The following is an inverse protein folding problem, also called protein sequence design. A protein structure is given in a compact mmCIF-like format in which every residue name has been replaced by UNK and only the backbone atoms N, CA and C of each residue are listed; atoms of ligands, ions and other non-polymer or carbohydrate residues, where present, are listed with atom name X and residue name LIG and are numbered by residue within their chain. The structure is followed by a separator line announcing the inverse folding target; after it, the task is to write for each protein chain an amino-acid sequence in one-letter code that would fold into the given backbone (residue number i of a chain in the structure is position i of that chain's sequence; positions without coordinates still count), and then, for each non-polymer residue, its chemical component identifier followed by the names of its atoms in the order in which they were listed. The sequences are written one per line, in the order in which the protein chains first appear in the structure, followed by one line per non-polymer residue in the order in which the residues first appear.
data_IF_680835365572
#
_entry.id   IF_680835365572
#
_cell.length_a   1.000
_cell.length_b   1.000
_cell.length_c   1.000
_cell.angle_alpha   90.00
_cell.angle_beta   90.00
_cell.angle_gamma   90.00
#
_symmetry.space_group_name_H-M   'P 1'
#
loop_
_entity.id
_entity.type
_entity.pdbx_description
1 polymer ?
#
# COMPACT_ATOMS: atom_id res chain seq x y z
N UNK A 1 2.18 11.88 13.19
CA UNK A 1 1.55 10.24 13.18
C UNK A 1 0.42 10.09 11.77
N UNK A 2 -0.71 10.72 12.53
CA UNK A 2 -1.59 10.96 11.39
C UNK A 2 -1.97 10.94 9.84
N UNK A 3 -1.02 12.20 9.84
CA UNK A 3 -0.66 13.16 8.43
C UNK A 3 0.70 11.91 7.57
N UNK A 4 1.13 11.28 8.36
CA UNK A 4 2.48 10.37 8.13
C UNK A 4 1.57 8.66 7.20
N UNK A 5 0.69 8.12 8.06
CA UNK A 5 -0.13 7.27 7.96
C UNK A 5 -0.85 7.86 6.46
N UNK A 6 -1.93 8.48 6.57
CA UNK A 6 -2.69 9.10 5.66
C UNK A 6 -1.88 9.05 4.04
N UNK A 7 -0.71 10.04 4.14
CA UNK A 7 -0.36 10.34 3.14
C UNK A 7 0.42 9.24 2.76
N UNK A 8 1.21 8.64 3.44
CA UNK A 8 1.55 7.23 2.76
C UNK A 8 0.60 6.15 2.20
N UNK A 9 -0.35 6.26 2.60
CA UNK A 9 -1.43 5.21 2.48
C UNK A 9 -1.90 5.67 1.22
N UNK A 10 -2.09 7.53 1.08
CA UNK A 10 -2.99 7.46 -0.06
C UNK A 10 -1.82 7.38 -1.81
N UNK A 11 -0.74 7.54 -1.12
CA UNK A 11 0.56 7.53 -2.40
C UNK A 11 0.79 6.16 -2.15
N UNK A 12 0.73 5.22 -1.39
CA UNK A 12 0.17 3.43 -1.67
C UNK A 12 -0.74 2.99 -2.94
N UNK A 13 -1.92 3.77 -2.74
CA UNK A 13 -3.28 3.25 -3.28
C UNK A 13 -3.35 3.63 -4.11
N UNK A 14 -2.10 4.79 -5.45
CA UNK A 14 -2.60 5.25 -6.00
C UNK A 14 -2.03 4.59 -7.45
N UNK A 15 -0.62 4.41 -5.84
CA UNK A 15 0.54 3.92 -7.40
C UNK A 15 0.73 2.30 -7.19
N UNK A 16 -0.04 1.55 -6.15
CA UNK A 16 -0.42 0.19 -6.45
C UNK A 16 -1.92 -0.09 -7.51
N UNK A 17 -2.45 0.67 -7.77
CA UNK A 17 -3.61 0.55 -9.04
C UNK A 17 -2.83 0.13 -10.15
N UNK A 18 -2.13 0.67 -10.74
CA UNK A 18 -0.99 0.78 -12.01
C UNK A 18 -0.25 -0.67 -12.09
N UNK A 19 0.51 -0.75 -10.87
CA UNK A 19 1.05 -2.15 -10.55
C UNK A 19 0.03 -3.52 -10.55
N UNK A 20 -1.09 -3.30 -9.80
CA UNK A 20 -2.12 -4.28 -9.91
C UNK A 20 -2.56 -4.81 -10.60
N UNK A 21 -3.12 -3.98 -11.50
CA UNK A 21 -2.95 -3.90 -13.23
C UNK A 21 -2.23 -4.75 -14.18
N UNK A 22 -1.22 -4.27 -13.78
CA UNK A 22 0.18 -5.14 -14.70
C UNK A 22 0.72 -6.23 -14.19
N UNK A 23 0.11 -6.40 -12.96
CA UNK A 23 0.44 -8.01 -12.26
C UNK A 23 -0.40 -8.80 -12.43
N UNK A 24 -1.53 -8.53 -13.19
CA UNK A 24 -2.47 -9.62 -13.15
C UNK A 24 -2.67 -9.99 -14.78
N UNK A 25 -2.50 -11.67 -14.57
CA UNK A 25 -2.52 -11.92 -15.32
C UNK A 25 -3.93 -12.61 -16.68
N UNK A 26 -4.76 -11.90 -15.74
CA UNK A 26 -5.96 -11.93 -16.56
C UNK A 26 -6.60 -10.90 -17.49
N UNK A 27 -5.55 -9.70 -17.03
CA UNK A 27 -5.79 -8.89 -17.68
C UNK A 27 -4.79 -8.55 -19.24
N UNK A 28 -3.50 -8.75 -18.17
CA UNK A 28 -2.30 -8.83 -19.21
C UNK A 28 -1.99 -10.28 -20.11
N UNK A 29 -2.03 -10.16 -21.57
CA UNK A 29 -1.98 -11.60 -21.79
C UNK A 29 -0.02 -11.95 -22.53
N UNK A 30 0.58 -11.08 -21.65
CA UNK A 30 2.19 -11.10 -21.55
C UNK A 30 2.63 -12.09 -20.28
N UNK A 31 2.52 -13.30 -20.03
CA UNK A 31 2.99 -13.73 -18.91
C UNK A 31 4.44 -13.20 -17.86
N UNK A 32 5.61 -12.84 -18.71
CA UNK A 32 6.78 -12.13 -18.08
C UNK A 32 6.61 -11.10 -17.82
N UNK A 33 5.43 -10.02 -18.48
CA UNK A 33 5.39 -8.60 -17.57
C UNK A 33 4.12 -8.89 -16.51
N UNK A 34 3.50 -9.33 -16.30
CA UNK A 34 2.93 -10.03 -14.70
C UNK A 34 3.49 -10.48 -14.33
N UNK A 35 4.77 -11.13 -14.57
CA UNK A 35 6.18 -12.19 -13.33
C UNK A 35 6.78 -11.11 -12.73
N UNK A 36 7.37 -10.38 -13.72
CA UNK A 36 8.20 -9.42 -13.13
C UNK A 36 7.46 -8.18 -12.27
N UNK A 37 6.33 -7.49 -12.60
CA UNK A 37 5.51 -6.86 -11.97
C UNK A 37 5.49 -7.17 -10.44
N UNK A 38 5.24 -8.75 -10.14
CA UNK A 38 4.38 -9.25 -9.09
C UNK A 38 6.28 -9.65 -8.24
N UNK A 39 6.91 -9.77 -8.48
CA UNK A 39 8.22 -10.46 -8.10
C UNK A 39 8.43 -9.22 -7.52
N UNK A 40 8.66 -8.05 -8.53
CA UNK A 40 8.82 -6.29 -8.35
C UNK A 40 7.98 -6.13 -6.62
N UNK A 41 6.81 -6.73 -6.71
CA UNK A 41 6.32 -6.20 -5.17
C UNK A 41 6.44 -7.39 -4.10
N UNK A 42 6.85 -8.15 -4.78
CA UNK A 42 6.97 -9.20 -3.30
C UNK A 42 8.28 -8.90 -2.84
N UNK A 43 9.36 -8.58 -3.88
CA UNK A 43 10.69 -7.85 -2.88
C UNK A 43 10.31 -6.99 -1.76
N UNK A 44 9.56 -5.57 -2.26
CA UNK A 44 9.67 -4.42 -1.35
C UNK A 44 8.79 -4.97 -0.63
N UNK A 45 7.87 -6.28 -0.56
CA UNK A 45 7.51 -6.63 0.60
C UNK A 45 8.44 -7.17 1.73
N UNK A 46 9.45 -8.05 1.34
CA UNK A 46 10.21 -8.78 2.02
C UNK A 46 10.65 -7.61 3.05
N UNK A 47 11.15 -6.78 2.93
CA UNK A 47 11.98 -5.64 4.10
C UNK A 47 10.55 -5.59 4.76
N UNK A 48 11.21 -5.41 6.30
CA UNK A 48 9.51 -4.31 7.08
C UNK A 48 9.85 -3.14 7.28
N UNK A 49 9.29 -2.70 7.46
CA UNK A 49 9.28 -1.31 7.45
C UNK A 49 9.84 -0.07 8.34
N UNK A 50 10.40 -1.43 9.31
CA UNK A 50 11.60 -0.36 10.45
C UNK A 50 13.08 -0.44 9.45
N UNK A 51 13.24 -1.73 8.56
CA UNK A 51 14.78 -1.63 7.70
C UNK A 51 14.31 -0.65 6.56
N UNK A 52 13.34 -0.03 6.06
CA UNK A 52 13.12 0.70 5.25
C UNK A 52 13.05 1.80 5.80
N UNK A 53 12.60 2.10 6.96
CA UNK A 53 12.27 3.45 7.80
C UNK A 53 13.92 3.72 8.06
N UNK A 54 15.30 2.95 8.40
CA UNK A 54 16.44 2.87 8.93
C UNK A 54 17.06 3.99 7.21
N UNK A 55 16.97 3.05 6.21
CA UNK A 55 17.20 3.11 5.19
C UNK A 55 17.41 4.71 4.42
N UNK A 56 15.72 5.02 4.77
CA UNK A 56 15.39 6.35 4.65
C UNK A 56 15.63 7.24 5.04
N UNK A 57 15.91 7.28 6.58
CA UNK A 57 16.89 8.07 7.13
C UNK A 57 17.86 8.41 7.08
N UNK A 58 18.85 7.65 6.97
CA UNK A 58 20.27 7.31 6.13
C UNK A 58 20.46 8.39 4.65
N UNK A 59 19.06 8.24 3.77
CA UNK A 59 18.87 8.81 2.43
C UNK A 59 18.79 10.01 2.63
N UNK A 60 17.80 10.79 3.34
CA UNK A 60 17.16 11.64 3.45
C UNK A 60 17.26 12.39 4.31
N UNK A 61 17.66 11.99 5.75
CA UNK A 61 17.50 12.75 6.61
C UNK A 61 16.64 12.06 7.69
N UNK A 62 16.39 12.38 9.40
CA UNK A 62 15.94 12.05 10.30
C UNK A 62 14.55 13.01 10.07
N UNK A 63 13.20 12.48 10.27
CA UNK A 63 12.07 13.60 9.68
C UNK A 63 11.25 12.76 9.52
N UNK A 64 9.83 13.33 9.22
CA UNK A 64 8.37 12.60 8.96
C UNK A 64 8.22 12.50 7.56
N UNK A 65 9.31 12.59 6.75
CA UNK A 65 9.31 12.63 5.13
C UNK A 65 9.60 11.58 4.78
N UNK A 66 10.83 10.83 5.35
CA UNK A 66 11.80 9.35 5.43
C UNK A 66 10.51 8.62 6.06
N UNK A 67 9.54 8.54 7.11
CA UNK A 67 9.12 7.62 7.52
C UNK A 67 7.40 7.71 6.46
N UNK A 68 7.13 8.90 5.83
CA UNK A 68 6.15 8.68 4.66
C UNK A 68 6.70 7.69 3.28
N UNK A 69 7.88 8.34 3.13
CA UNK A 69 8.44 7.34 2.25
C UNK A 69 8.82 5.37 2.23
N UNK A 70 9.15 5.40 4.02
CA UNK A 70 8.84 3.80 4.26
C UNK A 70 7.69 3.10 4.41
N UNK A 71 7.00 3.65 5.17
CA UNK A 71 5.68 3.37 4.75
C UNK A 71 4.92 3.02 3.57
N UNK A 72 5.21 4.34 2.61
CA UNK A 72 4.70 4.27 1.48
C UNK A 72 5.11 3.58 0.37
N UNK A 73 6.23 3.05 0.24
CA UNK A 73 7.05 2.19 -0.26
C UNK A 73 6.22 0.96 0.19
N UNK A 74 6.41 0.32 0.69
CA UNK A 74 6.10 -0.75 1.72
C UNK A 74 4.76 -1.15 1.60
N UNK A 75 3.69 0.10 1.83
CA UNK A 75 2.46 -0.11 1.63
C UNK A 75 1.82 -0.38 -0.22
N UNK A 76 2.91 -0.17 -1.29
CA UNK A 76 2.91 -0.16 -2.17
C UNK A 76 2.99 -1.86 -2.53
N UNK A 77 4.11 -2.59 -2.04
CA UNK A 77 4.81 -3.56 -2.09
C UNK A 77 3.47 -4.49 -1.77
N UNK A 78 2.99 -4.49 -0.59
CA UNK A 78 1.77 -5.10 0.02
C UNK A 78 0.62 -5.26 -0.86
N UNK A 79 0.01 -3.78 -0.80
CA UNK A 79 -1.12 -3.21 -1.59
C UNK A 79 -1.82 -3.94 -3.10
N UNK A 80 -0.43 -3.76 -3.73
CA UNK A 80 -0.31 -4.17 -5.11
C UNK A 80 -0.09 -5.24 -5.30
N UNK A 81 0.37 -6.01 -4.32
CA UNK A 81 0.55 -7.70 -4.40
C UNK A 81 -0.48 -8.22 -4.53
N UNK A 82 -1.19 -7.72 -3.10
CA UNK A 82 -2.36 -8.76 -3.19
C UNK A 82 -3.76 -8.10 -4.02
N UNK A 83 -3.78 -6.62 -4.03
CA UNK A 83 -4.66 -6.63 -5.46
C UNK A 83 -4.53 -7.19 -6.64
N UNK A 84 -3.33 -7.17 -6.63
CA UNK A 84 -3.08 -8.11 -8.03
C UNK A 84 -3.38 -9.80 -8.13
N UNK A 85 -3.57 -10.19 -7.11
CA UNK A 85 -4.15 -11.55 -6.79
C UNK A 85 -5.39 -11.42 -7.07
N UNK A 86 -6.08 -10.44 -5.76
CA UNK A 86 -7.69 -10.40 -6.62
C UNK A 86 -8.07 -10.12 -7.45
N UNK A 87 -7.39 -9.25 -8.24
CA UNK A 87 -7.85 -8.88 -9.72
C UNK A 87 -7.75 -10.60 -10.30
N UNK A 88 -6.83 -11.15 -10.30
CA UNK A 88 -6.98 -12.39 -11.10
C UNK A 88 -7.74 -13.89 -10.47
N UNK A 89 -8.08 -13.03 -9.49
CA UNK A 89 -9.40 -14.57 -8.71
C UNK A 89 -10.61 -13.73 -9.08
N UNK A 90 -10.75 -12.63 -9.91
CA UNK A 90 -12.12 -12.14 -10.43
C UNK A 90 -13.42 -13.46 -11.31
N UNK A 91 -14.23 -13.32 -10.82
CA UNK A 91 -15.25 -14.39 -11.94
C UNK A 91 -15.30 -14.00 -13.27
N UNK A 92 -14.68 -14.45 -14.35
CA UNK A 92 -14.78 -13.90 -15.42
C UNK A 92 -16.60 -14.11 -16.36
N UNK A 93 -17.40 -14.89 -15.71
CA UNK A 93 -18.93 -15.11 -16.10
C UNK A 93 -19.39 -14.23 -16.68
N UNK A 94 -18.92 -12.87 -15.68
CA UNK A 94 -20.01 -11.14 -15.46
C UNK A 94 -19.20 -10.69 -17.08
N UNK A 95 -17.58 -10.97 -16.97
CA UNK A 95 -16.83 -9.77 -18.24
C UNK A 95 -17.17 -10.69 -19.71
N UNK A 96 -17.94 -12.01 -19.84
CA UNK A 96 -17.98 -12.89 -21.30
C UNK A 96 -19.49 -12.33 -21.16
N UNK A 97 -20.24 -12.47 -20.36
CA UNK A 97 -21.98 -12.08 -20.41
C UNK A 97 -21.62 -10.54 -21.16
N UNK A 98 -20.81 -9.49 -20.61
CA UNK A 98 -20.73 -8.47 -21.21
C UNK A 98 -20.28 -8.42 -23.01
N UNK A 99 -19.10 -9.02 -22.79
CA UNK A 99 -18.59 -9.04 -23.99
C UNK A 99 -19.63 -9.63 -25.05
N UNK A 100 -20.04 -10.75 -25.07
CA UNK A 100 -21.44 -11.33 -25.48
C UNK A 100 -22.70 -10.02 -26.17
N UNK A 101 -22.75 -9.48 -25.29
CA UNK A 101 -23.76 -8.25 -25.35
C UNK A 101 -23.13 -7.18 -26.23
N UNK A 102 -21.81 -7.12 -27.15
CA UNK A 102 -20.73 -6.20 -27.67
C UNK A 102 -20.44 -5.43 -27.20
N UNK A 103 -20.16 -5.38 -26.03
CA UNK A 103 -19.58 -4.49 -24.69
C UNK A 103 -17.88 -4.59 -25.43
N UNK A 104 -17.51 -3.20 -25.88
CA UNK A 104 -15.97 -3.38 -25.70
C UNK A 104 -14.77 -3.12 -24.53
N UNK A 105 -13.52 -3.40 -24.49
CA UNK A 105 -12.85 -3.66 -23.45
C UNK A 105 -12.97 -2.76 -22.77
N UNK A 106 -13.07 -1.59 -22.58
CA UNK A 106 -13.28 -0.59 -21.55
C UNK A 106 -14.78 -0.60 -21.35
N UNK A 107 -15.62 -0.79 -21.93
CA UNK A 107 -17.00 -0.74 -21.06
C UNK A 107 -16.90 -2.19 -20.35
N UNK A 108 -16.14 -3.75 -20.39
CA UNK A 108 -16.43 -4.31 -19.73
C UNK A 108 -15.30 -4.35 -18.50
N UNK A 109 -13.88 -3.27 -18.67
CA UNK A 109 -13.11 -3.15 -17.37
C UNK A 109 -14.07 -2.08 -16.35
N UNK A 110 -14.77 -1.09 -17.29
CA UNK A 110 -15.50 -0.32 -16.00
C UNK A 110 -16.98 -0.76 -15.33
N UNK A 111 -17.41 -1.54 -15.98
CA UNK A 111 -18.60 -2.67 -16.07
C UNK A 111 -18.97 -3.54 -15.11
N UNK A 112 -17.95 -4.58 -15.90
CA UNK A 112 -18.07 -5.84 -15.02
C UNK A 112 -16.68 -6.00 -13.72
N UNK A 113 -15.38 -5.46 -14.35
CA UNK A 113 -13.81 -5.82 -13.37
C UNK A 113 -14.32 -4.70 -12.17
N UNK A 114 -14.13 -3.80 -12.50
CA UNK A 114 -14.08 -2.20 -11.15
C UNK A 114 -15.07 -2.23 -10.35
N UNK A 115 -16.56 -2.66 -10.47
CA UNK A 115 -17.64 -2.03 -9.48
C UNK A 115 -17.34 -3.59 -8.80
N UNK A 116 -16.81 -4.91 -9.09
CA UNK A 116 -16.68 -6.24 -8.37
C UNK A 116 -15.51 -5.92 -7.30
N UNK A 117 -14.22 -5.17 -7.89
CA UNK A 117 -12.80 -5.07 -7.20
C UNK A 117 -12.85 -3.59 -6.22
N UNK A 118 -13.94 -2.84 -6.22
CA UNK A 118 -13.85 -1.88 -5.87
C UNK A 118 -13.87 -1.83 -3.85
N UNK A 119 -15.03 -2.75 -3.55
CA UNK A 119 -15.30 -2.83 -1.95
C UNK A 119 -13.97 -3.61 -1.88
N UNK A 120 -13.62 -4.72 -2.40
CA UNK A 120 -12.66 -5.50 -1.61
C UNK A 120 -10.97 -4.43 -1.41
N UNK A 121 -11.29 -3.64 -2.71
CA UNK A 121 -10.12 -2.88 -2.29
C UNK A 121 -9.98 -1.55 -1.81
N UNK A 122 -11.15 -1.05 -1.00
CA UNK A 122 -11.90 0.05 0.03
C UNK A 122 -11.14 -0.68 1.47
N UNK A 123 -11.56 -2.13 1.69
CA UNK A 123 -11.41 -2.65 2.57
C UNK A 123 -10.23 -2.22 2.78
N UNK A 124 -9.43 -3.34 1.84
CA UNK A 124 -7.38 -2.88 1.94
C UNK A 124 -7.37 -1.94 1.95
N UNK A 125 -7.27 -0.58 1.52
CA UNK A 125 -7.15 0.36 2.00
C UNK A 125 -7.20 1.01 3.33
N UNK A 126 -8.54 0.82 4.01
CA UNK A 126 -8.99 0.64 5.86
C UNK A 126 -8.24 0.16 6.23
N UNK A 127 -7.66 -1.23 5.93
CA UNK A 127 -6.88 -2.02 6.83
C UNK A 127 -5.38 -1.36 6.71
N UNK A 128 -5.05 -1.31 5.86
CA UNK A 128 -3.57 -0.87 5.48
C UNK A 128 -3.63 0.87 6.33
N UNK A 129 -4.58 1.38 6.34
CA UNK A 129 -4.35 2.76 6.88
C UNK A 129 -4.42 2.76 8.52
N UNK A 130 -5.05 1.56 8.81
CA UNK A 130 -4.97 1.26 10.31
C UNK A 130 -3.43 0.67 10.90
N UNK A 131 -2.98 -0.36 9.97
CA UNK A 131 -1.51 -0.49 10.04
C UNK A 131 -0.66 0.47 9.83
N UNK A 132 -0.09 1.08 8.66
CA UNK A 132 0.64 2.26 8.61
C UNK A 132 -0.14 3.47 10.05
N UNK A 133 -1.58 3.61 10.33
CA UNK A 133 -1.07 4.85 11.59
C UNK A 133 -0.66 3.78 12.99
N UNK A 134 -0.70 2.36 13.30
CA UNK A 134 0.21 1.54 14.21
C UNK A 134 1.76 1.58 14.16
N UNK A 135 2.10 1.60 12.91
CA UNK A 135 3.36 1.44 12.22
C UNK A 135 3.94 2.91 12.41
N UNK A 136 3.52 3.93 11.88
CA UNK A 136 3.70 5.12 12.10
C UNK A 136 4.35 6.00 13.59
N UNK A 137 3.52 5.47 14.51
CA UNK A 137 4.28 5.67 16.13
C UNK A 137 5.10 4.93 16.15
N UNK A 138 5.33 3.54 15.76
CA UNK A 138 6.56 2.83 16.36
C UNK A 138 8.02 3.71 15.59
N UNK A 139 7.79 4.11 14.57
CA UNK A 139 8.81 4.51 13.56
C UNK A 139 9.18 6.03 14.62
N UNK A 140 8.08 6.35 14.92
CA UNK A 140 8.11 8.07 15.40
C UNK A 140 9.14 7.45 16.29
N UNK A 141 9.42 6.54 17.14
CA UNK A 141 10.53 6.46 17.82
C UNK A 141 11.78 6.11 17.54
N UNK A 142 11.95 5.97 16.68
CA UNK A 142 13.44 5.99 15.36
C UNK A 142 14.04 7.21 14.94
N UNK A 143 13.14 8.42 14.86
CA UNK A 143 13.11 9.38 14.56
C UNK A 143 13.01 9.90 13.10
N UNK A 144 12.22 8.48 12.08
CA UNK A 144 11.29 8.78 11.60
C UNK A 144 9.94 10.23 11.44
N UNK A 145 10.06 10.59 12.61
CA UNK A 145 9.10 11.99 12.93
C UNK A 145 7.60 11.30 13.42
N UNK A 146 7.07 12.14 13.88
CA UNK A 146 5.61 11.94 14.53
C UNK A 146 5.02 12.42 16.35
N UNK A 147 4.23 11.63 16.59
CA UNK A 147 4.06 11.51 17.93
C UNK A 147 4.98 10.67 18.94
N UNK A 148 5.88 9.74 18.26
CA UNK A 148 6.08 8.89 19.08
C UNK A 148 7.83 9.07 19.28
N UNK A 149 8.30 10.18 18.86
CA UNK A 149 9.59 11.17 18.91
C UNK A 149 9.15 11.85 20.53
N UNK A 150 8.13 12.75 20.62
CA UNK A 150 7.26 13.38 21.93
C UNK A 150 7.38 12.23 23.12
N UNK A 151 6.92 11.05 23.26
CA UNK A 151 6.41 9.95 23.51
C UNK A 151 7.92 9.62 24.27
N UNK A 152 8.80 9.48 23.70
CA UNK A 152 10.18 8.92 24.26
C UNK A 152 10.72 9.17 24.92
N UNK A 153 10.78 10.56 24.30
CA UNK A 153 11.30 11.78 25.78
C UNK A 153 10.39 11.97 26.81
N UNK A 154 9.19 12.00 26.56
CA UNK A 154 8.86 12.20 28.25
C UNK A 154 8.71 10.68 29.08
N UNK A 155 8.75 9.73 28.30
CA UNK A 155 9.35 8.16 28.71
C UNK A 155 10.65 8.27 29.63
N UNK A 156 11.58 8.81 28.81
CA UNK A 156 13.26 8.59 29.37
C UNK A 156 13.20 10.43 30.35
N UNK A 157 12.40 11.27 30.40
CA UNK A 157 12.31 12.12 31.24
C UNK A 157 11.31 11.91 32.61
N UNK A 158 10.80 10.30 32.35
CA UNK A 158 9.96 10.57 33.75
C UNK A 158 8.78 11.20 34.06
N UNK A 159 8.43 11.56 32.99
CA UNK A 159 7.14 13.00 33.16
C UNK A 159 5.90 12.58 32.34
N UNK A 160 5.38 11.55 33.37
CA UNK A 160 4.33 10.98 33.23
C UNK A 160 3.12 11.69 32.84
N UNK A 161 3.16 12.71 32.95
CA UNK A 161 2.06 13.92 32.75
C UNK A 161 1.85 14.04 31.37
N UNK A 162 2.92 13.96 30.21
CA UNK A 162 2.92 13.98 28.86
C UNK A 162 2.99 12.89 27.92
N UNK A 163 2.49 12.10 28.70
CA UNK A 163 2.12 10.65 28.23
C UNK A 163 0.89 10.31 27.58
N UNK A 164 -0.13 11.09 28.17
CA UNK A 164 -1.82 10.79 28.14
C UNK A 164 -2.13 12.28 26.50
#
# INVERSE_FOLDING_TARGET
TFAIAVVGTIIAAVICIPLAFLGARNIIRFRPVSGVSKFILSIIRVFPEIVMALIFIKAVGPGSFSGVLALGIHSVGMLGKVFAEDIENIDLSATESLKASGANKMKTLVFAVVPQILPTFLSLILYRFELNLRSASILGLIGAGGIGTPLIFALQTRSWDRVG
#
